data_IF_423359963570
#
_entry.id   IF_423359963570
#
_cell.length_a   1.000
_cell.length_b   1.000
_cell.length_c   1.000
_cell.angle_alpha   90.00
_cell.angle_beta   90.00
_cell.angle_gamma   90.00
#
_symmetry.space_group_name_H-M   'P 1'
#
loop_
_entity.id
_entity.type
_entity.pdbx_description
1 polymer ?
#
# COMPACT_ATOMS: atom_id res chain seq x y z
N UNK A 1 -13.23 37.76 14.67
CA UNK A 1 -13.63 37.04 13.35
C UNK A 1 -12.88 36.39 12.35
N UNK A 2 -11.76 36.28 12.47
CA UNK A 2 -10.49 35.45 11.99
C UNK A 2 -9.94 33.95 12.76
N UNK A 3 -10.44 33.48 13.76
CA UNK A 3 -10.20 32.80 14.66
C UNK A 3 -10.47 31.23 14.49
N UNK A 4 -12.25 31.58 14.17
CA UNK A 4 -12.86 30.41 13.42
C UNK A 4 -12.60 29.82 12.05
N UNK A 5 -12.53 30.82 11.55
CA UNK A 5 -11.77 30.29 10.06
C UNK A 5 -10.67 29.58 10.13
N UNK A 6 -9.72 29.79 10.61
CA UNK A 6 -8.44 28.41 11.10
C UNK A 6 -8.79 27.70 11.21
N UNK A 7 -9.86 27.26 12.78
CA UNK A 7 -10.05 25.76 13.11
C UNK A 7 -10.57 25.27 11.63
N UNK A 8 -12.00 25.86 10.96
CA UNK A 8 -12.45 24.92 9.74
C UNK A 8 -11.27 24.24 8.65
N UNK A 9 -10.30 25.21 8.06
CA UNK A 9 -9.23 24.96 7.68
C UNK A 9 -8.26 24.01 8.03
N UNK A 10 -8.05 23.85 8.91
CA UNK A 10 -7.42 23.48 10.01
C UNK A 10 -7.24 21.47 10.30
N UNK A 11 -9.63 21.61 10.32
CA UNK A 11 -10.30 20.30 9.94
C UNK A 11 -10.24 19.76 9.02
N UNK A 12 -9.90 20.55 7.90
CA UNK A 12 -10.35 20.17 6.58
C UNK A 12 -8.71 19.78 6.02
N UNK A 13 -7.28 20.45 6.25
CA UNK A 13 -6.44 19.78 6.38
C UNK A 13 -6.04 18.63 6.74
N UNK A 14 -6.18 18.36 8.15
CA UNK A 14 -6.35 17.24 8.50
C UNK A 14 -7.53 16.13 8.28
N UNK A 15 -8.43 16.35 7.89
CA UNK A 15 -9.62 15.13 7.90
C UNK A 15 -9.33 14.68 5.90
N UNK A 16 -8.51 15.70 5.24
CA UNK A 16 -7.99 15.22 3.77
C UNK A 16 -7.59 13.97 3.82
N UNK A 17 -6.51 14.26 4.65
CA UNK A 17 -5.02 13.06 4.50
C UNK A 17 -6.14 12.10 4.74
N UNK A 18 -6.67 11.86 6.19
CA UNK A 18 -7.25 11.04 7.19
C UNK A 18 -8.31 10.22 6.19
N UNK A 19 -8.86 10.81 5.18
CA UNK A 19 -9.81 9.96 4.03
C UNK A 19 -9.08 9.48 3.57
N UNK A 20 -8.08 10.25 2.99
CA UNK A 20 -7.60 8.80 1.59
C UNK A 20 -6.25 8.00 2.62
N UNK A 21 -5.96 7.94 3.76
CA UNK A 21 -5.59 6.64 4.32
C UNK A 21 -6.66 5.60 4.85
N UNK A 22 -7.61 6.23 5.06
CA UNK A 22 -9.17 5.05 5.76
C UNK A 22 -9.13 4.65 3.73
N UNK A 23 -9.82 4.94 2.97
CA UNK A 23 -9.81 4.74 1.71
C UNK A 23 -8.68 3.86 1.05
N UNK A 24 -7.57 3.72 1.59
CA UNK A 24 -6.13 3.27 1.10
C UNK A 24 -6.78 2.26 1.52
N UNK A 25 -6.22 2.28 3.64
CA UNK A 25 -6.59 1.09 4.16
C UNK A 25 -7.87 -0.14 3.66
N UNK A 26 -9.03 0.32 3.45
CA UNK A 26 -9.88 0.08 3.28
C UNK A 26 -10.32 -0.81 2.17
N UNK A 27 -9.06 -0.14 0.72
CA UNK A 27 -9.15 -0.83 -0.65
C UNK A 27 -8.24 -2.05 -0.48
N UNK A 28 -6.89 -1.85 1.02
CA UNK A 28 -6.16 -3.07 1.19
C UNK A 28 -6.95 -3.67 1.77
N UNK A 29 -7.63 -3.70 2.72
CA UNK A 29 -8.58 -4.63 3.22
C UNK A 29 -9.72 -5.49 2.45
N UNK A 30 -9.87 -4.47 1.19
CA UNK A 30 -10.95 -5.22 0.38
C UNK A 30 -10.09 -6.37 -0.28
N UNK A 31 -8.79 -5.73 -0.69
CA UNK A 31 -8.11 -7.34 -1.35
C UNK A 31 -7.51 -8.10 -0.52
N UNK A 32 -7.27 -7.95 0.54
CA UNK A 32 -6.73 -8.80 1.27
C UNK A 32 -8.17 -9.72 1.87
N UNK A 33 -9.03 -9.52 2.03
CA UNK A 33 -10.08 -10.14 2.19
C UNK A 33 -11.07 -11.12 1.18
N UNK A 34 -10.83 -10.30 -0.56
CA UNK A 34 -10.93 -10.90 -1.64
C UNK A 34 -9.87 -12.39 -1.79
N UNK A 35 -10.35 -12.64 -3.78
CA UNK A 35 -9.72 -14.14 -3.82
C UNK A 35 -8.82 -12.92 -4.88
N UNK A 36 -8.35 -11.78 -4.86
CA UNK A 36 -7.47 -10.82 -5.31
C UNK A 36 -6.02 -10.71 -4.33
N UNK A 37 -6.31 -11.63 -2.76
CA UNK A 37 -4.98 -11.72 -2.41
C UNK A 37 -4.05 -13.51 -3.35
N UNK A 38 -5.15 -14.20 -3.33
CA UNK A 38 -4.73 -15.38 -3.77
C UNK A 38 -4.23 -14.98 -5.27
N UNK A 39 -4.78 -14.64 -5.90
CA UNK A 39 -4.19 -13.89 -7.26
C UNK A 39 -2.92 -13.57 -6.67
N UNK A 40 -2.77 -12.62 -6.59
CA UNK A 40 -1.77 -11.63 -5.75
C UNK A 40 -0.27 -12.72 -5.57
N UNK A 41 -0.70 -13.48 -4.47
CA UNK A 41 0.15 -14.69 -3.59
C UNK A 41 0.52 -16.03 -4.87
N UNK A 42 -0.25 -16.23 -6.04
CA UNK A 42 -0.15 -17.00 -7.28
C UNK A 42 0.54 -16.15 -8.11
N UNK A 43 0.75 -15.61 -8.34
CA UNK A 43 1.15 -14.43 -9.37
C UNK A 43 3.03 -14.35 -8.98
N UNK A 44 3.14 -14.35 -7.53
CA UNK A 44 4.48 -13.82 -6.78
C UNK A 44 5.00 -15.39 -6.57
N UNK A 45 4.59 -16.68 -6.91
CA UNK A 45 5.15 -17.87 -6.20
C UNK A 45 6.90 -17.74 -6.48
N UNK A 46 7.12 -17.16 -7.77
CA UNK A 46 8.18 -16.97 -8.05
C UNK A 46 9.28 -16.37 -7.44
N UNK A 47 9.18 -15.26 -6.67
CA UNK A 47 9.61 -14.11 -6.11
C UNK A 47 10.11 -14.28 -4.31
N UNK A 48 10.97 -14.16 -4.08
CA UNK A 48 11.58 -14.17 -2.83
C UNK A 48 10.60 -12.87 -1.78
N UNK A 49 9.93 -11.99 -2.12
CA UNK A 49 9.79 -11.32 -1.94
C UNK A 49 8.43 -11.51 -1.38
N UNK A 50 7.19 -12.76 -1.60
CA UNK A 50 6.09 -13.15 -1.06
C UNK A 50 6.91 -14.02 0.67
N UNK A 51 7.51 -14.99 0.25
CA UNK A 51 7.74 -15.71 1.60
C UNK A 51 8.55 -14.72 2.57
N UNK A 52 9.24 -13.47 1.87
CA UNK A 52 9.88 -12.23 3.10
C UNK A 52 8.89 -11.66 3.40
N UNK A 53 7.71 -11.06 3.22
CA UNK A 53 6.43 -10.69 3.58
C UNK A 53 5.68 -11.21 4.47
N UNK A 54 5.71 -12.55 4.37
CA UNK A 54 4.75 -13.41 4.73
C UNK A 54 5.75 -13.96 6.16
N UNK A 55 6.85 -14.28 6.06
CA UNK A 55 7.78 -14.56 7.52
C UNK A 55 7.29 -13.06 8.28
N UNK A 56 7.71 -11.62 7.45
CA UNK A 56 7.96 -11.18 8.88
C UNK A 56 6.55 -10.68 9.12
N UNK A 57 5.48 -10.82 8.43
CA UNK A 57 3.97 -10.30 9.31
C UNK A 57 2.91 -11.64 9.42
N UNK A 58 3.10 -12.43 8.99
CA UNK A 58 2.05 -13.27 8.92
C UNK A 58 1.39 -13.33 7.91
N UNK A 59 0.28 -14.66 7.48
CA UNK A 59 -0.86 -14.43 6.74
C UNK A 59 -2.48 -14.90 7.47
N UNK A 60 -2.29 -14.72 8.72
CA UNK A 60 -3.31 -15.95 9.46
C UNK A 60 -4.16 -14.88 10.02
N UNK A 61 -3.94 -13.22 9.70
CA UNK A 61 -4.47 -12.43 10.23
C UNK A 61 -4.79 -11.22 9.16
N UNK A 62 -5.69 -10.32 9.09
CA UNK A 62 -6.46 -9.45 7.71
C UNK A 62 -5.49 -8.70 7.81
N UNK A 63 -5.46 -8.05 9.02
CA UNK A 63 -4.01 -7.32 8.87
C UNK A 63 -2.61 -7.34 8.56
N UNK A 64 -2.36 -8.45 9.17
CA UNK A 64 -1.26 -9.69 8.59
C UNK A 64 -1.42 -9.28 6.56
N UNK A 65 -2.14 -9.82 6.41
CA UNK A 65 -2.33 -9.67 4.88
C UNK A 65 -2.12 -8.23 4.16
N UNK A 66 -3.06 -7.36 4.99
CA UNK A 66 -2.90 -5.92 4.19
C UNK A 66 -0.66 -5.41 4.50
N UNK A 67 -0.46 -5.58 5.36
CA UNK A 67 1.13 -5.69 5.14
C UNK A 67 1.94 -6.28 4.22
N UNK A 68 1.58 -7.40 4.80
CA UNK A 68 1.71 -8.08 2.98
C UNK A 68 2.05 -7.75 1.71
N UNK A 69 0.34 -7.13 1.39
CA UNK A 69 -0.08 -6.65 0.65
C UNK A 69 0.93 -4.99 0.35
N UNK A 70 0.91 -4.08 1.24
CA UNK A 70 2.29 -3.10 1.41
C UNK A 70 3.37 -3.67 0.84
N UNK A 71 4.04 -4.26 1.68
CA UNK A 71 5.26 -4.92 1.03
C UNK A 71 5.68 -4.81 0.01
N UNK A 72 4.78 -5.71 -0.60
CA UNK A 72 4.95 -6.27 -2.11
C UNK A 72 4.24 -4.82 -3.27
N UNK A 73 3.12 -3.72 -2.35
CA UNK A 73 3.51 -3.22 -3.45
C UNK A 73 4.37 -1.47 -3.73
N UNK A 74 5.49 -1.97 -2.54
CA UNK A 74 6.22 -1.18 -2.25
C UNK A 74 7.66 -1.97 -3.22
N UNK A 75 7.73 -3.20 -3.67
CA UNK A 75 8.53 -4.00 -4.19
C UNK A 75 8.07 -3.68 -5.71
N UNK A 76 6.75 -3.94 -5.98
CA UNK A 76 6.30 -3.58 -7.47
C UNK A 76 6.35 -1.99 -8.24
N UNK A 77 6.44 -1.35 -7.18
CA UNK A 77 6.50 -0.18 -7.36
C UNK A 77 7.74 0.56 -7.52
N UNK A 78 8.99 -0.05 -7.17
CA UNK A 78 10.41 0.25 -7.34
C UNK A 78 10.99 -1.12 -8.12
N UNK A 79 10.54 -1.51 -8.87
CA UNK A 79 10.88 -3.03 -9.48
C UNK A 79 12.51 -3.21 -9.92
N UNK A 80 12.88 -2.33 -10.51
CA UNK A 80 14.09 -2.32 -10.85
C UNK A 80 14.99 -2.42 -9.72
N UNK A 81 14.84 -1.94 -8.65
CA UNK A 81 15.38 -2.09 -7.77
C UNK A 81 15.53 -3.59 -6.70
N UNK A 82 13.84 -3.88 -6.87
CA UNK A 82 13.73 -5.15 -5.94
C UNK A 82 14.08 -6.02 -7.05
N UNK A 83 14.25 -6.21 -8.00
CA UNK A 83 14.58 -6.65 -9.30
C UNK A 83 16.50 -7.42 -8.58
N UNK A 84 16.78 -6.29 -8.53
CA UNK A 84 18.32 -5.98 -8.44
C UNK A 84 18.80 -6.81 -6.96
N UNK A 85 17.91 -6.47 -6.27
CA UNK A 85 18.24 -7.39 -4.89
C UNK A 85 17.45 -8.39 -4.64
N UNK A 86 17.29 -8.86 -5.95
CA UNK A 86 16.25 -10.47 -6.06
C UNK A 86 15.25 -10.80 -5.24
N UNK A 87 14.52 -9.77 -4.95
CA UNK A 87 13.28 -9.84 -4.13
C UNK A 87 12.37 -10.05 -5.14
N UNK A 88 12.52 -9.55 -6.73
CA UNK A 88 11.33 -9.65 -7.48
C UNK A 88 12.06 -10.86 -8.37
N UNK A 89 11.24 -11.60 -8.96
CA UNK A 89 11.21 -12.24 -10.40
C UNK A 89 10.45 -11.07 -11.49
N UNK A 90 11.83 -11.02 -12.52
CA UNK A 90 11.27 -10.25 -13.92
C UNK A 90 10.08 -11.01 -14.41
N UNK A 91 9.68 -12.07 -14.60
CA UNK A 91 8.94 -12.77 -14.79
C UNK A 91 7.51 -12.76 -14.24
N UNK A 92 7.37 -13.08 -12.95
CA UNK A 92 6.63 -13.14 -12.11
C UNK A 92 5.98 -11.15 -12.06
N UNK A 93 6.98 -10.15 -12.61
CA UNK A 93 7.02 -8.98 -12.53
C UNK A 93 5.78 -8.66 -14.07
N UNK A 94 6.20 -9.35 -14.68
CA UNK A 94 5.30 -9.09 -16.38
C UNK A 94 4.39 -10.08 -16.37
N UNK A 95 4.04 -10.91 -15.33
CA UNK A 95 3.06 -11.58 -16.05
C UNK A 95 1.88 -11.19 -14.71
N UNK A 96 2.14 -10.41 -13.47
CA UNK A 96 1.52 -9.66 -12.83
C UNK A 96 0.49 -9.04 -13.25
N UNK A 97 -1.04 -9.92 -12.97
CA UNK A 97 -2.35 -9.12 -13.29
C UNK A 97 -2.23 -7.45 -13.48
N UNK A 98 -2.40 -6.59 -14.35
CA UNK A 98 -2.53 -5.32 -14.78
C UNK A 98 -3.53 -4.34 -13.77
N UNK A 99 -4.55 -5.20 -13.58
CA UNK A 99 -5.85 -4.49 -12.56
C UNK A 99 -5.69 -4.31 -11.56
N UNK A 100 -4.61 -5.64 -11.26
CA UNK A 100 -4.26 -6.02 -9.60
C UNK A 100 -3.36 -4.97 -9.17
N UNK A 101 -2.47 -4.78 -10.26
CA UNK A 101 -1.30 -4.04 -10.18
C UNK A 101 -1.49 -2.61 -9.61
N UNK A 102 -2.32 -2.20 -10.55
CA UNK A 102 -2.60 -0.70 -10.33
C UNK A 102 -3.51 -0.41 -9.28
N UNK A 103 -4.25 -1.56 -8.70
CA UNK A 103 -5.02 -0.92 -7.62
C UNK A 103 -4.00 -1.18 -6.31
N UNK A 104 -3.38 -1.46 -6.20
CA UNK A 104 -2.47 -1.92 -4.93
C UNK A 104 -1.18 -0.46 -5.27
N UNK A 105 -0.94 -0.45 -6.17
CA UNK A 105 -0.23 0.86 -6.41
C UNK A 105 -0.97 2.19 -6.57
N UNK A 106 -1.77 2.41 -6.58
CA UNK A 106 -3.15 3.93 -6.56
C UNK A 106 -3.16 3.70 -5.23
N UNK A 107 -3.14 2.60 -4.04
CA UNK A 107 -3.68 2.45 -3.03
C UNK A 107 -2.43 2.97 -1.82
N UNK A 108 -1.42 2.07 -1.99
CA UNK A 108 -0.21 2.48 -1.70
C UNK A 108 0.26 3.91 -2.16
N UNK A 109 -0.12 4.37 -2.75
CA UNK A 109 0.07 5.84 -3.46
C UNK A 109 -0.64 6.47 -2.40
N UNK A 110 -1.77 6.85 -2.38
CA UNK A 110 -2.86 7.63 -1.89
C UNK A 110 -2.04 6.99 -0.18
N UNK A 111 -1.49 5.99 0.55
CA UNK A 111 -1.05 6.04 1.81
C UNK A 111 0.17 7.03 1.76
N UNK A 112 1.19 6.62 1.11
CA UNK A 112 2.36 7.87 0.82
C UNK A 112 1.71 9.05 0.81
N UNK A 113 1.09 9.55 -0.06
CA UNK A 113 0.63 10.92 0.53
C UNK A 113 -0.03 11.61 1.37
N UNK A 114 -0.72 10.28 2.21
CA UNK A 114 -1.26 10.95 3.01
C UNK A 114 0.00 10.72 4.06
N UNK A 115 0.92 9.95 4.60
CA UNK A 115 1.75 10.21 5.27
C UNK A 115 3.17 11.09 5.35
N UNK A 116 3.11 11.74 3.89
CA UNK A 116 4.05 13.09 3.55
C UNK A 116 3.53 14.14 3.70
N UNK A 117 1.77 14.00 3.86
CA UNK A 117 1.42 15.43 4.00
C UNK A 117 0.94 15.50 5.14
N UNK A 118 0.73 14.43 6.13
CA UNK A 118 0.92 14.71 7.92
C UNK A 118 2.18 14.96 8.14
N UNK A 119 3.70 14.50 8.17
CA UNK A 119 4.42 14.81 7.66
C UNK A 119 4.83 16.25 7.96
N UNK A 120 4.53 16.91 6.77
CA UNK A 120 4.66 17.89 6.44
C UNK A 120 4.21 19.21 7.24
N UNK A 121 2.52 18.91 7.43
CA UNK A 121 2.14 19.49 8.49
C UNK A 121 2.94 19.72 9.90
N UNK A 122 3.17 18.21 9.98
CA UNK A 122 3.56 18.40 11.57
C UNK A 122 5.35 19.28 12.20
N UNK A 123 5.82 19.32 10.95
CA UNK A 123 6.73 20.25 10.17
C UNK A 123 6.71 21.88 10.18
N UNK A 124 5.40 21.78 9.59
CA UNK A 124 4.93 23.34 9.62
C UNK A 124 4.13 23.53 11.08
#
# INVERSE_FOLDING_TARGET
MIEHLDLKLRLLLLATPACLILIGLASDVHIACSRQYKEMTSALQRSACLPFATAMWGEKKIGSRVLVISVIAGAIGSPTSSIRRGLMDERDYRQFPKKLKSKILISSSLNIIGIIWIAVNFFI
#
